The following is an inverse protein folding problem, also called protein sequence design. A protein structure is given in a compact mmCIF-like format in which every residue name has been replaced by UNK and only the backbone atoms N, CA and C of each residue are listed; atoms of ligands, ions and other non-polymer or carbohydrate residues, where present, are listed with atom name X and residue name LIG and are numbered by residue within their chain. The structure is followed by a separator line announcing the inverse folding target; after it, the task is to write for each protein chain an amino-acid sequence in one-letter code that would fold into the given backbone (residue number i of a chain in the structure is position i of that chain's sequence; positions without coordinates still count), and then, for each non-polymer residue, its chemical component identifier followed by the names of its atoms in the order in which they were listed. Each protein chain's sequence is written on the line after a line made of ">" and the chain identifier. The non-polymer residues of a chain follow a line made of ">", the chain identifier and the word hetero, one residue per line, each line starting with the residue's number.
data_IF_512362299999
#
_entry.id   IF_512362299999
#
_cell.length_a   1.000
_cell.length_b   1.000
_cell.length_c   1.000
_cell.angle_alpha   90.00
_cell.angle_beta   90.00
_cell.angle_gamma   90.00
#
_symmetry.space_group_name_H-M   'P 1'
#
loop_
_entity.id
_entity.type
_entity.pdbx_description
1 polymer ?
#
# COMPACT_ATOMS: atom_id res chain seq x y z
N UNK A 1 2.61 -30.43 -16.17
CA UNK A 1 3.59 -29.80 -15.53
C UNK A 1 4.27 -28.88 -16.13
N UNK A 2 4.58 -29.02 -17.79
CA UNK A 2 5.31 -28.09 -18.57
C UNK A 2 4.06 -26.91 -18.83
N UNK A 3 2.97 -27.01 -19.11
CA UNK A 3 1.48 -25.99 -19.51
C UNK A 3 1.48 -25.81 -18.30
N UNK A 4 1.61 -26.04 -16.98
CA UNK A 4 0.91 -25.24 -15.86
C UNK A 4 1.88 -23.99 -15.47
N UNK A 5 2.98 -24.25 -15.67
CA UNK A 5 3.91 -23.56 -14.84
C UNK A 5 4.27 -21.95 -16.01
N UNK A 6 3.60 -22.70 -17.50
CA UNK A 6 3.21 -21.20 -18.49
C UNK A 6 2.49 -20.43 -18.11
N UNK A 7 0.98 -20.85 -18.16
CA UNK A 7 -0.25 -19.97 -17.09
C UNK A 7 0.41 -19.43 -16.16
N UNK A 8 0.91 -20.13 -15.22
CA UNK A 8 1.17 -19.51 -14.06
C UNK A 8 1.87 -18.26 -14.21
N UNK A 9 3.31 -18.33 -14.98
CA UNK A 9 4.15 -16.98 -15.08
C UNK A 9 3.58 -16.36 -16.22
N UNK A 10 2.11 -16.79 -17.46
CA UNK A 10 1.83 -15.87 -18.18
C UNK A 10 0.72 -14.88 -17.06
N UNK A 11 0.16 -15.64 -15.90
CA UNK A 11 -0.91 -14.79 -15.18
C UNK A 11 0.00 -13.95 -14.26
N UNK A 12 0.96 -14.21 -13.86
CA UNK A 12 2.08 -13.53 -12.99
C UNK A 12 2.81 -12.00 -13.55
N UNK A 13 2.50 -12.39 -14.76
CA UNK A 13 3.32 -11.27 -15.89
C UNK A 13 2.52 -10.55 -16.27
N UNK A 14 0.88 -10.92 -16.18
CA UNK A 14 -0.26 -9.96 -16.70
C UNK A 14 -0.65 -9.42 -15.31
N UNK A 15 -0.47 -9.83 -14.21
CA UNK A 15 -0.58 -9.47 -12.94
C UNK A 15 -0.18 -7.96 -12.54
N UNK A 16 1.46 -8.32 -13.12
CA UNK A 16 2.32 -7.26 -12.90
C UNK A 16 2.41 -6.16 -13.91
N UNK A 17 1.74 -6.16 -14.95
CA UNK A 17 1.22 -5.15 -15.78
C UNK A 17 0.28 -4.65 -15.77
N UNK A 18 -0.74 -4.40 -14.67
CA UNK A 18 -2.14 -3.96 -14.36
C UNK A 18 -1.42 -2.50 -13.60
N UNK A 19 -1.49 -1.69 -15.08
CA UNK A 19 -1.72 0.02 -14.90
C UNK A 19 -2.86 0.64 -13.99
N UNK A 20 -2.38 1.58 -13.21
CA UNK A 20 -3.36 2.40 -12.70
C UNK A 20 -4.10 3.41 -13.73
N UNK A 21 -5.40 3.62 -13.82
CA UNK A 21 -6.30 4.40 -14.99
C UNK A 21 -6.46 5.84 -14.14
N UNK A 22 -7.33 6.53 -14.94
CA UNK A 22 -7.46 8.19 -14.17
C UNK A 22 -8.98 7.41 -13.63
N UNK A 23 -9.54 6.86 -14.21
CA UNK A 23 -11.16 6.61 -13.79
C UNK A 23 -11.13 5.55 -12.58
N UNK A 24 -9.99 4.63 -12.55
CA UNK A 24 -9.65 4.52 -11.09
C UNK A 24 -9.16 5.35 -10.05
N UNK A 25 -8.55 6.30 -10.09
CA UNK A 25 -8.14 7.03 -9.37
C UNK A 25 -9.61 8.08 -8.96
N UNK A 26 -10.52 8.43 -10.34
CA UNK A 26 -11.54 8.85 -9.58
C UNK A 26 -12.45 8.13 -8.89
N UNK A 27 -12.91 7.00 -9.45
CA UNK A 27 -13.69 5.81 -8.26
C UNK A 27 -13.18 6.00 -6.67
N UNK A 28 -12.02 6.02 -6.99
CA UNK A 28 -11.18 5.58 -5.30
C UNK A 28 -11.62 6.93 -4.34
N UNK A 29 -11.74 8.28 -5.22
CA UNK A 29 -11.44 9.40 -4.25
C UNK A 29 -13.28 9.20 -4.08
N UNK A 30 -14.52 9.31 -4.74
CA UNK A 30 -15.77 8.85 -4.63
C UNK A 30 -15.69 7.98 -3.74
N UNK A 31 -15.22 6.56 -3.34
CA UNK A 31 -15.58 5.83 -1.90
C UNK A 31 -14.79 6.59 -0.93
N UNK A 32 -13.86 6.62 -1.05
CA UNK A 32 -13.04 7.67 0.25
C UNK A 32 -14.16 8.67 0.53
N UNK A 33 -14.81 9.95 -0.19
CA UNK A 33 -15.60 10.44 0.05
C UNK A 33 -16.89 10.11 0.79
N UNK A 34 -17.51 8.59 0.29
CA UNK A 34 -18.81 8.29 0.62
C UNK A 34 -18.18 7.45 1.97
N UNK A 35 -16.82 7.12 2.24
CA UNK A 35 -16.95 6.46 3.21
C UNK A 35 -16.40 7.46 4.42
N UNK A 36 -16.48 8.80 3.83
CA UNK A 36 -15.90 10.29 4.91
C UNK A 36 -14.46 10.61 5.56
N UNK A 37 -13.93 9.72 4.45
CA UNK A 37 -12.24 9.85 4.75
C UNK A 37 -12.12 10.70 4.05
N UNK A 38 -10.60 12.07 4.51
CA UNK A 38 -10.59 12.85 3.60
C UNK A 38 -9.42 12.55 3.18
N UNK A 39 -8.80 13.28 1.82
CA UNK A 39 -8.11 12.99 1.20
C UNK A 39 -7.23 14.77 0.88
N UNK A 40 -6.34 14.33 0.30
CA UNK A 40 -5.51 15.60 -0.69
C UNK A 40 -4.99 15.11 -1.81
N UNK A 41 -4.87 16.02 -2.57
CA UNK A 41 -4.86 16.18 -3.87
C UNK A 41 -3.19 16.83 -3.83
N UNK A 42 -2.09 16.59 -3.63
CA UNK A 42 -0.59 16.37 -4.56
C UNK A 42 -0.56 17.53 -5.51
N UNK A 43 0.14 18.66 -5.11
CA UNK A 43 0.41 19.39 -6.59
C UNK A 43 1.74 18.62 -7.47
N UNK A 44 2.42 17.36 -7.30
CA UNK A 44 2.96 16.94 -7.67
C UNK A 44 3.13 15.26 -7.44
N UNK A 45 3.83 15.15 -6.72
CA UNK A 45 3.98 13.70 -5.96
C UNK A 45 3.45 13.09 -4.77
N UNK A 46 3.08 12.45 -4.62
CA UNK A 46 1.89 12.11 -2.96
C UNK A 46 2.81 11.78 -2.12
N UNK A 47 3.74 10.94 -2.38
CA UNK A 47 4.93 11.19 -1.58
C UNK A 47 5.58 11.82 -0.96
N UNK A 48 6.05 12.81 -1.55
CA UNK A 48 6.72 14.05 -1.05
C UNK A 48 5.68 14.91 -0.30
N UNK A 49 4.44 14.92 -0.84
CA UNK A 49 3.63 16.00 -0.37
C UNK A 49 3.09 15.28 1.36
N UNK A 50 3.20 13.77 1.70
CA UNK A 50 2.77 13.34 2.93
C UNK A 50 4.17 13.41 4.05
N UNK A 51 5.47 13.49 3.31
CA UNK A 51 6.35 13.49 3.92
C UNK A 51 6.43 15.28 4.42
N UNK A 52 6.21 16.08 3.81
CA UNK A 52 5.91 17.45 4.08
C UNK A 52 4.77 17.89 5.34
N UNK A 53 3.91 17.07 4.98
CA UNK A 53 2.63 17.46 6.04
C UNK A 53 3.06 16.24 7.34
N UNK A 54 4.22 15.45 7.54
CA UNK A 54 4.82 14.54 8.51
C UNK A 54 5.67 15.73 9.07
N UNK A 55 6.74 16.73 8.57
CA UNK A 55 7.53 17.48 8.65
C UNK A 55 6.97 18.77 9.55
N UNK A 56 5.87 19.56 9.08
CA UNK A 56 4.77 20.28 9.54
C UNK A 56 4.51 19.91 10.88
N UNK A 57 3.92 18.49 11.00
CA UNK A 57 3.44 17.75 11.98
C UNK A 57 2.34 17.84 12.36
N UNK A 58 2.21 17.84 11.26
CA UNK A 58 0.19 17.48 10.52
C UNK A 58 0.08 16.30 10.71
N UNK A 59 0.66 15.10 10.40
CA UNK A 59 0.49 13.42 10.91
C UNK A 59 1.70 12.96 11.64
N UNK A 60 1.23 11.97 12.24
CA UNK A 60 2.15 11.39 12.82
C UNK A 60 3.02 10.42 12.17
N UNK A 61 3.17 9.99 11.11
CA UNK A 61 3.61 9.28 10.22
C UNK A 61 2.98 8.83 8.65
N UNK A 62 4.14 8.77 7.71
CA UNK A 62 3.54 8.28 6.62
C UNK A 62 3.51 7.06 6.82
N UNK A 63 2.54 6.47 5.62
CA UNK A 63 2.28 5.07 5.62
C UNK A 63 2.48 4.86 3.79
N UNK A 64 3.68 4.36 3.75
CA UNK A 64 4.31 3.47 2.29
C UNK A 64 4.98 2.36 2.24
N UNK A 65 4.98 1.79 1.46
CA UNK A 65 6.26 0.51 1.12
C UNK A 65 7.48 1.30 0.26
N UNK A 66 7.68 2.35 -0.35
CA UNK A 66 8.54 2.54 -0.80
C UNK A 66 9.60 3.65 0.08
N UNK A 67 10.64 3.68 0.05
CA UNK A 67 11.70 4.83 1.25
C UNK A 67 11.69 6.31 0.49
N UNK A 68 10.40 6.31 -0.93
CA UNK A 68 11.24 7.53 -0.77
C UNK A 68 10.33 9.18 0.16
N UNK A 69 9.29 8.36 0.43
CA UNK A 69 8.79 9.62 1.58
C UNK A 69 10.12 9.89 2.56
N UNK A 70 10.98 9.28 2.85
CA UNK A 70 12.00 9.47 3.79
C UNK A 70 13.13 9.97 2.95
N UNK A 71 13.52 10.16 2.02
CA UNK A 71 14.27 10.76 1.26
C UNK A 71 13.88 12.19 0.65
N UNK A 72 12.38 12.44 0.74
CA UNK A 72 11.88 13.27 0.89
C UNK A 72 11.64 13.97 2.46
N UNK A 73 12.32 14.39 3.24
CA UNK A 73 12.42 14.32 4.76
C UNK A 73 11.15 13.71 5.75
N UNK A 74 10.42 12.89 5.58
CA UNK A 74 9.67 12.60 6.19
C UNK A 74 10.22 12.08 8.22
N UNK A 75 9.39 13.03 9.17
CA UNK A 75 10.65 12.09 10.43
C UNK A 75 10.02 10.95 10.25
N UNK A 76 8.83 10.23 10.44
CA UNK A 76 7.93 8.72 10.71
C UNK A 76 7.46 8.25 9.58
N UNK A 77 8.24 6.95 9.61
CA UNK A 77 7.22 6.12 8.24
C UNK A 77 6.73 4.93 8.58
N UNK A 78 5.41 4.00 8.46
CA UNK A 78 4.95 3.08 8.58
C UNK A 78 4.70 1.86 7.75
N UNK A 79 5.79 1.08 7.72
CA UNK A 79 5.35 0.15 6.30
C UNK A 79 4.21 -1.10 6.54
N UNK A 80 3.70 -1.76 5.76
CA UNK A 80 3.05 -3.27 5.81
C UNK A 80 1.60 -2.74 6.18
N UNK A 81 1.18 -1.36 6.41
CA UNK A 81 -0.06 -1.36 7.01
C UNK A 81 -1.31 -1.46 5.68
N UNK A 82 -0.93 -1.71 4.42
CA UNK A 82 -2.23 -1.92 3.75
C UNK A 82 -1.65 -3.23 3.41
N UNK A 83 -0.33 -4.27 3.41
CA UNK A 83 -0.14 -5.53 3.06
C UNK A 83 -0.84 -6.91 4.33
N UNK A 84 -0.92 -7.40 3.47
CA UNK A 84 -1.59 -8.50 4.10
C UNK A 84 -0.77 -9.40 4.80
N UNK A 85 -0.34 -10.05 5.82
CA UNK A 85 0.52 -11.38 6.10
C UNK A 85 -0.43 -12.32 6.85
N UNK A 86 -1.06 -13.00 5.53
CA UNK A 86 -1.42 -14.45 5.71
C UNK A 86 -0.28 -15.33 5.27
N UNK A 87 0.51 -15.73 6.38
CA UNK A 87 0.82 -16.90 6.28
C UNK A 87 0.43 -18.46 5.80
N UNK A 88 0.40 -18.85 4.45
CA UNK A 88 -0.27 -20.28 4.13
C UNK A 88 0.63 -21.03 5.53
N UNK A 89 0.27 -21.64 6.66
CA UNK A 89 0.57 -22.89 7.08
C UNK A 89 0.67 -24.02 6.03
N UNK A 90 1.50 -25.39 6.02
CA UNK A 90 1.42 -26.13 5.34
C UNK A 90 0.04 -27.14 5.79
N UNK A 91 -0.30 -26.76 6.83
CA UNK A 91 -1.73 -27.77 7.45
C UNK A 91 -3.08 -27.02 7.25
N UNK A 92 -3.20 -26.33 6.20
CA UNK A 92 -4.69 -25.88 5.66
C UNK A 92 -5.31 -25.03 6.90
N UNK A 93 -4.92 -24.89 7.72
CA UNK A 93 -5.59 -23.82 8.88
C UNK A 93 -4.91 -22.07 8.87
N UNK A 94 -6.12 -21.45 8.53
CA UNK A 94 -5.85 -20.09 8.42
C UNK A 94 -5.33 -19.68 10.16
N UNK A 95 -3.58 -19.46 10.55
CA UNK A 95 -3.62 -19.08 11.46
C UNK A 95 -3.30 -17.25 11.45
N UNK A 96 -4.08 -17.40 12.40
CA UNK A 96 -3.94 -15.79 12.97
C UNK A 96 -2.85 -15.77 14.00
N UNK A 97 -1.67 -15.40 13.70
CA UNK A 97 -0.70 -15.06 14.78
C UNK A 97 0.26 -14.01 14.50
N UNK A 98 -0.57 -12.24 14.74
CA UNK A 98 0.67 -11.46 14.97
C UNK A 98 0.23 -11.32 16.67
N UNK A 99 0.80 -11.91 17.27
CA UNK A 99 1.62 -11.79 18.67
C UNK A 99 1.48 -9.88 18.93
N UNK A 100 1.37 -9.64 19.94
CA UNK A 100 1.07 -8.52 20.61
C UNK A 100 2.56 -8.07 20.34
N UNK A 101 2.46 -6.67 20.17
CA UNK A 101 3.53 -6.04 20.77
C UNK A 101 5.23 -6.13 21.14
N UNK A 102 5.87 -5.33 20.54
CA UNK A 102 6.97 -4.28 21.62
C UNK A 102 7.08 -3.18 21.20
N UNK A 103 7.56 -2.09 22.30
CA UNK A 103 7.42 -1.06 22.58
C UNK A 103 8.47 0.04 21.98
#
# INVERSE_FOLDING_TARGET
>A
MKEEGKISEAYSKATQSSKLTGDMIEESKELLDAMGIPYIQASSEGEAQAAFMSSEGDVYAVGSQDWDCMLFGADRMVRNLTSRKTRKTSSGKEGSEATENRA
#
